data_IF_974672249755
#
_entry.id   IF_974672249755
#
_cell.length_a   1.000
_cell.length_b   1.000
_cell.length_c   1.000
_cell.angle_alpha   90.00
_cell.angle_beta   90.00
_cell.angle_gamma   90.00
#
_symmetry.space_group_name_H-M   'P 1'
#
loop_
_entity.id
_entity.type
_entity.pdbx_description
1 polymer ?
#
# COMPACT_ATOMS: atom_id res chain seq x y z
N UNK A 1 -32.26 21.06 -17.41
CA UNK A 1 -32.02 19.50 -16.47
C UNK A 1 -30.85 19.52 -15.62
N UNK A 2 -30.94 19.20 -14.12
CA UNK A 2 -30.13 18.75 -13.71
C UNK A 2 -28.65 17.49 -14.02
N UNK A 3 -27.85 17.23 -13.51
CA UNK A 3 -27.04 15.90 -14.02
C UNK A 3 -27.65 14.86 -13.20
N UNK A 4 -27.90 13.69 -13.60
CA UNK A 4 -28.32 12.49 -13.21
C UNK A 4 -27.58 11.80 -12.04
N UNK A 5 -28.08 10.98 -10.94
CA UNK A 5 -27.58 11.00 -10.01
C UNK A 5 -26.24 9.57 -10.22
N UNK A 6 -26.40 8.83 -11.08
CA UNK A 6 -25.04 8.22 -11.57
C UNK A 6 -24.11 8.79 -12.12
N UNK A 7 -24.14 10.46 -12.46
CA UNK A 7 -23.17 10.97 -12.86
C UNK A 7 -22.45 12.26 -12.66
N UNK A 8 -22.71 12.46 -11.51
CA UNK A 8 -22.66 13.07 -10.42
C UNK A 8 -20.79 13.75 -10.45
N UNK A 9 -20.19 12.56 -10.56
CA UNK A 9 -18.12 12.20 -11.03
C UNK A 9 -18.16 12.97 -12.64
N UNK A 10 -18.59 12.64 -13.34
CA UNK A 10 -18.55 13.55 -14.34
C UNK A 10 -17.80 14.84 -14.31
N UNK A 11 -17.86 15.75 -13.40
CA UNK A 11 -17.97 17.11 -13.02
C UNK A 11 -16.49 17.21 -13.05
N UNK A 12 -15.44 16.60 -12.61
CA UNK A 12 -13.99 16.50 -12.34
C UNK A 12 -13.46 16.21 -13.60
N UNK A 13 -13.81 15.79 -14.82
CA UNK A 13 -13.51 15.00 -15.70
C UNK A 13 -12.34 16.04 -16.82
N UNK A 14 -12.94 17.63 -16.49
CA UNK A 14 -11.94 18.74 -17.82
C UNK A 14 -11.03 19.31 -16.57
N UNK A 15 -11.28 18.72 -15.29
CA UNK A 15 -10.44 19.08 -13.77
C UNK A 15 -9.24 18.90 -13.29
N UNK A 16 -8.32 18.99 -13.81
CA UNK A 16 -7.17 17.61 -13.28
C UNK A 16 -6.53 17.74 -12.12
N UNK A 17 -6.72 19.14 -11.71
CA UNK A 17 -6.49 19.31 -10.24
C UNK A 17 -7.24 19.03 -9.37
N UNK A 18 -8.50 18.87 -9.39
CA UNK A 18 -9.82 17.89 -8.39
C UNK A 18 -9.86 16.37 -8.71
N UNK A 19 -9.27 15.95 -10.02
CA UNK A 19 -9.20 14.96 -10.65
C UNK A 19 -7.95 14.00 -9.47
N UNK A 20 -6.76 15.05 -9.53
CA UNK A 20 -6.04 14.21 -8.53
C UNK A 20 -6.29 14.18 -7.38
N UNK A 21 -7.17 15.15 -6.70
CA UNK A 21 -7.55 15.41 -5.46
C UNK A 21 -8.66 14.21 -4.85
N UNK A 22 -9.59 13.81 -6.13
CA UNK A 22 -10.27 12.52 -5.70
C UNK A 22 -9.47 10.87 -5.65
N UNK A 23 -8.25 11.67 -6.62
CA UNK A 23 -7.63 10.00 -6.47
C UNK A 23 -6.74 10.13 -5.34
N UNK A 24 -6.80 11.31 -4.50
CA UNK A 24 -5.70 11.22 -3.51
C UNK A 24 -6.32 10.68 -2.15
N UNK A 25 -7.62 11.34 -2.24
CA UNK A 25 -8.89 10.88 -1.46
C UNK A 25 -9.10 9.17 -1.78
N UNK A 26 -9.22 8.97 -2.69
CA UNK A 26 -9.43 7.43 -3.03
C UNK A 26 -8.53 6.69 -1.82
N UNK A 27 -6.60 6.75 -2.81
CA UNK A 27 -5.99 6.49 -1.88
C UNK A 27 -6.09 6.69 -0.15
N UNK A 28 -6.16 7.36 -0.26
CA UNK A 28 -6.35 7.87 1.64
C UNK A 28 -7.61 6.84 2.59
N UNK A 29 -8.42 6.86 1.34
CA UNK A 29 -9.51 5.73 1.90
C UNK A 29 -8.99 4.19 1.90
N UNK A 30 -8.41 3.82 1.22
CA UNK A 30 -7.57 2.73 0.68
C UNK A 30 -6.71 2.18 1.66
N UNK A 31 -5.65 3.24 2.05
CA UNK A 31 -4.73 3.11 2.83
C UNK A 31 -4.98 3.30 4.17
N UNK A 32 -6.41 3.57 4.66
CA UNK A 32 -7.01 4.12 5.82
C UNK A 32 -7.54 2.96 6.42
N UNK A 33 -8.45 2.32 5.26
CA UNK A 33 -8.66 0.82 4.97
C UNK A 33 -7.58 -0.63 5.67
N UNK A 34 -6.76 -0.19 4.92
CA UNK A 34 -5.71 -1.23 4.82
C UNK A 34 -4.73 -1.09 6.56
N UNK A 35 -5.04 0.13 7.12
CA UNK A 35 -4.30 0.37 8.27
C UNK A 35 -5.45 -0.17 9.23
N UNK A 36 -6.68 -0.09 9.30
CA UNK A 36 -7.73 -0.20 10.25
C UNK A 36 -8.13 -1.47 10.23
N UNK A 37 -7.90 -2.41 8.91
CA UNK A 37 -7.88 -4.07 9.33
C UNK A 37 -7.31 -4.63 9.83
N UNK A 38 -5.62 -3.96 9.38
CA UNK A 38 -4.33 -4.83 10.47
C UNK A 38 -4.52 -4.27 11.95
N UNK A 39 -4.83 -3.01 12.31
CA UNK A 39 -5.68 -3.18 13.87
C UNK A 39 -6.72 -3.90 14.30
N UNK A 40 -7.37 -4.05 13.91
CA UNK A 40 -8.79 -4.68 14.02
C UNK A 40 -7.99 -6.16 14.35
N UNK A 41 -7.11 -7.21 13.23
CA UNK A 41 -6.94 -8.26 12.97
C UNK A 41 -5.98 -8.69 14.37
N UNK A 42 -4.65 -7.29 14.54
CA UNK A 42 -4.38 -7.22 15.70
C UNK A 42 -4.59 -7.30 16.67
N UNK A 43 -5.69 -7.17 17.30
CA UNK A 43 -6.65 -6.41 18.12
C UNK A 43 -7.15 -7.67 18.84
N UNK A 44 -7.21 -9.06 17.46
CA UNK A 44 -8.23 -9.94 18.01
C UNK A 44 -7.36 -11.35 17.90
N UNK A 45 -5.98 -10.92 16.72
CA UNK A 45 -4.93 -12.75 16.79
C UNK A 45 -4.79 -12.91 17.95
N UNK A 46 -4.98 -14.17 18.35
CA UNK A 46 -4.07 -15.19 19.01
C UNK A 46 -2.60 -15.54 18.43
N UNK A 47 -1.57 -15.42 18.89
CA UNK A 47 -0.70 -16.02 18.47
C UNK A 47 0.01 -16.73 19.31
N UNK A 48 -0.62 -17.73 20.39
CA UNK A 48 -0.31 -18.90 21.26
C UNK A 48 0.18 -19.81 20.90
N UNK A 49 -0.57 -20.52 20.10
CA UNK A 49 -0.67 -21.47 19.12
C UNK A 49 -0.25 -21.41 17.82
N UNK A 50 0.70 -21.07 17.27
CA UNK A 50 0.91 -21.51 16.03
C UNK A 50 0.57 -22.75 14.63
N UNK A 51 0.34 -23.94 15.63
CA UNK A 51 0.14 -24.97 15.23
C UNK A 51 -1.34 -25.40 14.50
N UNK A 52 -1.55 -25.67 15.90
CA UNK A 52 -3.54 -25.49 15.77
C UNK A 52 -4.66 -24.89 15.33
N UNK A 53 -3.94 -23.68 16.30
CA UNK A 53 -4.82 -22.43 15.64
C UNK A 53 -4.05 -21.31 15.36
N UNK A 54 -3.40 -21.55 13.90
CA UNK A 54 -2.66 -20.28 12.86
C UNK A 54 -3.34 -19.42 12.65
N UNK A 55 -3.52 -18.12 11.91
CA UNK A 55 -4.32 -17.14 11.09
C UNK A 55 -5.43 -17.34 10.24
N UNK A 56 -5.11 -18.45 9.93
CA UNK A 56 -6.57 -19.05 8.65
C UNK A 56 -6.97 -19.66 9.44
N UNK A 57 -7.11 -19.82 10.41
CA UNK A 57 -7.97 -20.49 11.28
C UNK A 57 -9.07 -19.48 12.14
N UNK A 58 -8.48 -18.29 12.41
CA UNK A 58 -8.85 -16.64 13.12
C UNK A 58 -9.41 -16.02 12.14
N UNK A 59 -9.66 -16.41 10.91
CA UNK A 59 -9.98 -15.53 10.14
C UNK A 59 -9.51 -14.42 9.65
N UNK A 60 -8.23 -14.44 9.85
CA UNK A 60 -7.02 -13.55 9.22
C UNK A 60 -7.19 -12.88 7.89
N UNK A 61 -7.46 -11.48 7.39
CA UNK A 61 -7.01 -11.33 6.08
C UNK A 61 -6.03 -10.64 5.61
N UNK A 62 -5.48 -9.49 6.06
CA UNK A 62 -4.29 -9.12 5.87
C UNK A 62 -2.83 -9.46 6.17
N UNK A 63 -2.88 -10.19 7.77
CA UNK A 63 -1.95 -10.49 8.67
C UNK A 63 -0.60 -11.61 7.31
N UNK A 64 -1.59 -12.87 6.69
CA UNK A 64 -0.85 -13.50 5.82
C UNK A 64 -0.21 -12.40 4.44
N UNK A 65 -1.36 -11.26 4.19
CA UNK A 65 -0.18 -10.90 2.94
C UNK A 65 1.09 -9.57 3.69
N UNK A 66 1.24 -9.60 5.12
CA UNK A 66 2.59 -8.54 5.50
C UNK A 66 3.16 -9.94 5.65
N UNK A 67 2.69 -11.47 6.38
CA UNK A 67 3.79 -12.24 6.38
C UNK A 67 4.49 -12.42 5.15
N UNK A 68 3.61 -12.69 4.36
CA UNK A 68 4.34 -13.27 3.09
C UNK A 68 5.42 -12.12 2.46
N UNK A 69 5.68 -10.95 3.18
CA UNK A 69 6.37 -9.90 2.77
C UNK A 69 8.12 -9.66 4.31
N UNK A 70 7.24 -10.58 4.92
CA UNK A 70 8.85 -10.95 6.27
C UNK A 70 8.64 -9.82 6.97
N UNK A 71 7.23 -9.73 7.03
CA UNK A 71 6.13 -9.04 8.33
C UNK A 71 6.24 -9.95 9.44
N UNK A 72 7.21 -10.61 10.24
CA UNK A 72 6.75 -11.68 10.78
C UNK A 72 6.94 -11.41 12.50
N UNK A 73 7.22 -10.04 13.01
CA UNK A 73 8.03 -10.14 14.45
C UNK A 73 6.78 -8.49 14.89
N UNK A 74 5.98 -9.27 16.05
CA UNK A 74 5.44 -8.12 16.79
C UNK A 74 6.05 -7.47 18.04
N UNK A 75 5.94 -6.11 17.99
CA UNK A 75 6.23 -5.33 19.49
C UNK A 75 6.19 -5.91 20.30
N UNK A 76 4.81 -6.33 20.65
CA UNK A 76 4.25 -7.33 21.60
C UNK A 76 5.43 -8.19 21.61
N UNK A 77 6.50 -8.91 21.21
CA UNK A 77 8.03 -9.84 21.88
C UNK A 77 7.59 -11.14 21.10
N UNK A 78 6.26 -11.08 20.39
CA UNK A 78 6.44 -12.37 19.66
C UNK A 78 6.71 -12.61 17.73
N UNK A 79 6.55 -13.66 17.78
CA UNK A 79 6.75 -13.60 15.92
C UNK A 79 5.70 -15.06 15.96
N UNK A 80 4.98 -14.56 14.68
CA UNK A 80 4.40 -15.33 13.90
C UNK A 80 4.62 -17.01 14.03
N UNK A 81 5.39 -17.66 13.89
CA UNK A 81 6.33 -18.71 14.47
C UNK A 81 6.12 -19.38 15.72
N UNK A 82 5.77 -18.43 16.57
CA UNK A 82 5.94 -18.65 17.81
C UNK A 82 7.31 -18.61 18.88
N UNK A 83 7.77 -17.72 18.43
CA UNK A 83 9.55 -17.35 18.84
C UNK A 83 9.02 -15.84 19.61
N UNK A 84 10.27 -16.02 20.27
CA UNK A 84 10.11 -14.23 21.10
C UNK A 84 11.40 -13.14 20.85
N UNK A 85 10.86 -12.14 20.43
CA UNK A 85 11.98 -11.19 20.15
C UNK A 85 12.02 -10.05 21.06
N UNK A 86 13.16 -9.55 21.00
CA UNK A 86 13.61 -7.85 21.81
C UNK A 86 13.71 -6.90 21.11
N UNK A 87 13.23 -6.00 20.14
CA UNK A 87 13.83 -4.90 19.03
C UNK A 87 13.27 -3.50 19.69
N UNK A 88 14.39 -3.03 18.98
CA UNK A 88 13.99 -1.37 18.98
C UNK A 88 13.36 -0.77 17.59
N UNK A 89 12.67 0.30 17.61
CA UNK A 89 12.28 1.06 16.54
C UNK A 89 13.13 2.11 16.11
N UNK A 90 13.28 2.37 14.88
CA UNK A 90 13.39 3.58 14.38
C UNK A 90 12.04 4.28 13.51
N UNK A 91 11.10 5.48 13.53
CA UNK A 91 10.46 5.87 12.37
C UNK A 91 11.10 7.26 11.91
N UNK A 92 10.32 7.39 10.91
CA UNK A 92 10.85 8.78 10.16
C UNK A 92 9.39 9.22 9.17
N UNK A 93 9.56 9.95 9.10
CA UNK A 93 8.87 10.56 7.98
C UNK A 93 9.26 12.35 7.57
N UNK A 94 8.84 12.58 6.43
CA UNK A 94 8.19 14.05 6.28
C UNK A 94 9.00 14.84 4.89
N UNK A 95 8.84 15.08 3.68
CA UNK A 95 8.09 16.30 2.94
C UNK A 95 6.82 15.98 2.04
N UNK A 96 6.23 16.84 1.94
CA UNK A 96 5.43 16.55 0.14
C UNK A 96 4.96 18.37 0.22
N UNK A 97 5.30 19.32 -1.14
CA UNK A 97 4.68 20.02 -1.41
C UNK A 97 5.49 20.87 -2.56
N UNK A 98 4.61 20.68 -3.90
CA UNK A 98 4.63 20.61 -5.00
C UNK A 98 3.22 21.59 -5.95
N UNK A 99 3.49 22.53 -6.69
CA UNK A 99 2.38 23.03 -7.63
C UNK A 99 2.82 22.87 -9.08
N UNK A 100 2.00 22.27 -9.84
CA UNK A 100 2.40 22.12 -11.51
C UNK A 100 1.28 22.21 -12.75
N UNK A 101 -0.10 22.23 -12.55
CA UNK A 101 -1.38 22.36 -13.50
C UNK A 101 -0.92 23.12 -14.61
N UNK A 102 -1.18 24.40 -14.47
CA UNK A 102 -1.04 24.91 -16.05
C UNK A 102 -0.23 25.06 -17.57
N UNK A 103 -0.50 25.01 -18.71
CA UNK A 103 -0.35 24.59 -19.84
C UNK A 103 0.06 26.46 -20.20
N UNK A 104 1.38 26.23 -20.63
CA UNK A 104 2.07 28.09 -20.28
C UNK A 104 1.57 28.79 -21.82
N UNK A 105 1.01 28.00 -22.66
CA UNK A 105 0.59 28.22 -24.16
C UNK A 105 -0.75 28.45 -24.43
N UNK A 106 -1.38 28.05 -23.67
CA UNK A 106 -2.89 28.19 -23.84
C UNK A 106 -3.60 28.58 -22.12
N UNK A 107 -3.21 28.91 -21.68
CA UNK A 107 -3.61 29.10 -19.98
C UNK A 107 -4.82 27.98 -19.62
N UNK A 108 -4.94 27.27 -20.22
CA UNK A 108 -6.19 25.65 -19.57
C UNK A 108 -5.47 24.51 -18.95
N UNK A 109 -5.93 23.87 -17.95
CA UNK A 109 -5.48 22.68 -17.68
C UNK A 109 -5.68 21.73 -19.21
N UNK A 110 -4.28 20.82 -19.15
CA UNK A 110 -3.90 20.02 -20.30
C UNK A 110 -2.99 19.10 -19.78
N UNK A 111 -3.55 18.11 -20.09
CA UNK A 111 -2.36 16.67 -19.92
C UNK A 111 -2.39 15.80 -21.36
N UNK A 112 -0.79 15.72 -20.82
CA UNK A 112 -0.08 15.27 -22.05
C UNK A 112 -0.37 12.97 -21.55
N UNK A 113 -1.52 12.97 -22.02
CA UNK A 113 -1.48 11.37 -21.65
C UNK A 113 -0.34 10.59 -22.46
N UNK A 114 -0.22 10.44 -23.22
CA UNK A 114 1.33 9.15 -23.71
C UNK A 114 2.10 9.62 -22.81
N UNK A 115 2.59 10.68 -22.67
CA UNK A 115 3.80 11.55 -21.54
C UNK A 115 3.86 10.89 -19.96
N UNK A 116 2.64 11.81 -19.45
CA UNK A 116 1.83 10.85 -18.38
C UNK A 116 2.32 9.17 -18.20
N UNK A 117 1.84 8.26 -19.27
CA UNK A 117 1.98 7.16 -19.27
C UNK A 117 3.39 6.57 -19.40
N UNK A 118 4.14 7.43 -20.26
CA UNK A 118 5.70 6.93 -19.66
C UNK A 118 6.37 6.79 -19.20
N UNK A 119 5.94 8.03 -18.08
CA UNK A 119 6.74 8.30 -17.03
C UNK A 119 6.02 7.28 -15.86
N UNK A 120 4.52 7.01 -15.88
CA UNK A 120 4.00 5.77 -14.86
C UNK A 120 5.01 4.36 -15.01
N UNK A 121 4.79 4.28 -16.53
CA UNK A 121 5.42 3.06 -17.04
C UNK A 121 6.98 2.87 -16.54
N UNK A 122 8.14 3.89 -16.73
CA UNK A 122 8.82 3.65 -16.66
C UNK A 122 9.14 3.40 -14.98
N UNK A 123 8.58 4.39 -14.01
CA UNK A 123 8.76 4.57 -12.85
C UNK A 123 8.18 3.06 -11.94
N UNK A 124 6.95 2.53 -12.40
CA UNK A 124 6.93 1.17 -12.30
C UNK A 124 7.56 -0.01 -12.83
N UNK A 125 8.47 0.23 -14.04
CA UNK A 125 9.22 -0.56 -14.20
C UNK A 125 10.39 -0.70 -13.51
N UNK A 126 11.16 0.54 -12.53
CA UNK A 126 11.87 0.80 -11.66
C UNK A 126 11.63 -0.06 -10.51
N UNK A 127 10.56 0.27 -9.91
CA UNK A 127 9.65 -0.23 -8.68
C UNK A 127 9.88 -1.85 -8.55
N UNK A 128 9.43 -2.44 -9.69
CA UNK A 128 9.41 -3.95 -10.09
C UNK A 128 10.40 -4.46 -10.16
N UNK A 129 11.88 -3.86 -10.71
CA UNK A 129 12.78 -4.27 -10.86
C UNK A 129 13.56 -4.27 -9.04
N UNK A 130 13.12 -3.24 -8.42
CA UNK A 130 13.82 -2.79 -7.15
C UNK A 130 13.61 -3.83 -6.21
N UNK A 131 12.07 -4.06 -6.40
CA UNK A 131 11.30 -4.97 -5.51
C UNK A 131 12.09 -6.72 -5.71
N UNK A 132 12.27 -6.75 -7.06
CA UNK A 132 12.39 -8.32 -7.60
C UNK A 132 14.10 -8.13 -7.03
N UNK A 133 14.78 -7.35 -7.24
CA UNK A 133 16.42 -7.28 -7.22
C UNK A 133 16.88 -7.21 -6.22
N UNK A 134 16.11 -6.56 -5.27
CA UNK A 134 16.66 -6.29 -3.67
C UNK A 134 15.67 -6.85 -2.66
N UNK A 135 14.34 -7.02 -2.97
CA UNK A 135 13.66 -7.34 -1.69
C UNK A 135 13.58 -9.07 -1.54
N UNK A 136 13.09 -9.13 -2.72
CA UNK A 136 12.90 -10.87 -2.77
C UNK A 136 13.72 -11.76 -2.65
N UNK A 137 14.76 -11.29 -3.49
CA UNK A 137 16.06 -11.87 -2.88
C UNK A 137 16.99 -12.04 -1.95
N UNK A 138 16.36 -10.95 -1.08
CA UNK A 138 17.23 -10.96 0.23
C UNK A 138 18.39 -10.26 0.35
N UNK A 139 18.61 -9.78 -0.73
CA UNK A 139 19.71 -8.91 -0.40
C UNK A 139 19.88 -7.58 0.00
N UNK A 140 18.95 -6.78 -0.16
CA UNK A 140 18.45 -5.87 0.84
C UNK A 140 16.78 -5.56 1.22
N UNK A 141 16.57 -6.66 2.11
CA UNK A 141 15.64 -6.75 1.75
C UNK A 141 15.05 -8.26 2.94
N UNK A 142 14.14 -8.20 3.49
CA UNK A 142 13.61 -9.64 4.53
C UNK A 142 13.33 -10.65 3.77
N UNK A 143 13.61 -11.22 2.11
CA UNK A 143 12.95 -11.42 1.20
C UNK A 143 11.70 -11.79 1.47
N UNK A 144 10.96 -13.19 0.93
CA UNK A 144 9.35 -13.57 0.99
C UNK A 144 9.86 -14.72 1.79
N UNK A 145 8.04 -15.47 1.84
CA UNK A 145 7.87 -16.49 2.81
C UNK A 145 8.24 -17.69 1.87
N UNK A 146 8.47 -18.92 2.40
CA UNK A 146 8.75 -20.22 1.52
C UNK A 146 8.54 -21.15 2.63
N UNK A 147 8.37 -21.81 2.35
CA UNK A 147 7.68 -23.38 2.91
C UNK A 147 8.45 -24.34 2.30
N UNK A 148 8.68 -25.83 3.17
CA UNK A 148 8.61 -26.73 2.43
C UNK A 148 7.37 -27.27 2.00
N UNK A 149 7.15 -28.20 1.22
CA UNK A 149 6.08 -29.20 -0.03
C UNK A 149 4.51 -29.43 1.43
N UNK A 150 4.80 -29.47 2.78
CA UNK A 150 3.83 -30.18 3.59
C UNK A 150 3.22 -29.27 4.39
#
# INVERSE_FOLDING_TARGET
>A
MGLPWYRVHTVVLNDPGRLLSVHIMHTALVAGWAGSMALYELAVFDPSDPVLDPMWRQGMFVIPFMTRLGITNSWGGWNITGGTITNPAIWHWVYWDLEMFCDERTGKPSLDLPKIFGIHLFLSGVACFGFGAFHVTGLYGPGIWVSDPY
#
